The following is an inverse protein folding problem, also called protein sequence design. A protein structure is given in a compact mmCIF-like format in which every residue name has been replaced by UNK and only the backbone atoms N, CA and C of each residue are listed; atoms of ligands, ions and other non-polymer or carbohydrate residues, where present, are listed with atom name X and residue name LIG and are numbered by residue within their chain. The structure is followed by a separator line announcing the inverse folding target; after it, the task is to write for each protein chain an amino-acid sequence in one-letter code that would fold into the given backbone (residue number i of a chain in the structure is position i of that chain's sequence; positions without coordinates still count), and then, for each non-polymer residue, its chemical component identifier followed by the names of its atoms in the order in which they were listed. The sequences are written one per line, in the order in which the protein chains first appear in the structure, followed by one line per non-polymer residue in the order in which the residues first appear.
data_IF_930428300434
#
_entry.id   IF_930428300434
#
_cell.length_a   1.000
_cell.length_b   1.000
_cell.length_c   1.000
_cell.angle_alpha   90.00
_cell.angle_beta   90.00
_cell.angle_gamma   90.00
#
_symmetry.space_group_name_H-M   'P 1'
#
loop_
_entity.id
_entity.type
_entity.pdbx_description
1 polymer ?
#
# COMPACT_ATOMS: atom_id res chain seq x y z
N UNK A 1 25.47 -123.20 -32.42
CA UNK A 1 25.20 -121.91 -32.48
C UNK A 1 25.51 -120.27 -31.38
N UNK A 2 26.94 -119.96 -31.00
CA UNK A 2 27.39 -119.56 -29.52
C UNK A 2 26.59 -118.03 -29.72
N UNK A 3 25.29 -117.17 -29.73
CA UNK A 3 24.45 -115.81 -29.66
C UNK A 3 24.75 -115.40 -28.58
N UNK A 4 26.13 -114.35 -29.09
CA UNK A 4 26.15 -113.12 -28.21
C UNK A 4 24.95 -112.42 -28.03
N UNK A 5 24.58 -112.47 -27.01
CA UNK A 5 22.96 -111.40 -26.44
C UNK A 5 24.11 -110.51 -26.09
N UNK A 6 23.28 -109.42 -26.54
CA UNK A 6 23.51 -107.64 -25.97
C UNK A 6 23.19 -107.70 -24.03
N UNK A 7 23.63 -106.39 -23.02
CA UNK A 7 23.70 -106.82 -22.07
C UNK A 7 21.94 -106.67 -21.35
N UNK A 8 21.17 -106.17 -22.07
CA UNK A 8 19.86 -105.96 -21.62
C UNK A 8 19.09 -107.16 -21.82
N UNK A 9 19.47 -108.56 -22.31
CA UNK A 9 18.50 -109.19 -22.70
C UNK A 9 18.90 -110.78 -21.43
N UNK A 10 20.38 -110.22 -21.01
CA UNK A 10 21.58 -111.49 -20.54
C UNK A 10 21.33 -111.67 -19.10
N UNK A 11 20.02 -111.00 -18.67
CA UNK A 11 19.30 -111.39 -17.66
C UNK A 11 18.02 -111.45 -17.50
N UNK A 12 17.36 -111.56 -18.44
CA UNK A 12 15.88 -111.89 -18.15
C UNK A 12 15.54 -113.47 -18.59
N UNK A 13 14.94 -113.86 -17.30
CA UNK A 13 14.70 -115.33 -17.03
C UNK A 13 13.53 -116.06 -18.34
N UNK A 14 12.56 -115.17 -18.61
CA UNK A 14 11.55 -115.59 -19.50
C UNK A 14 12.38 -115.14 -21.07
N UNK A 15 13.05 -114.18 -21.68
CA UNK A 15 13.55 -114.38 -22.51
C UNK A 15 14.62 -115.14 -22.49
N UNK A 16 15.63 -115.83 -21.91
CA UNK A 16 16.59 -116.96 -22.01
C UNK A 16 15.70 -118.00 -22.17
N UNK A 17 14.44 -118.67 -21.42
CA UNK A 17 13.52 -120.13 -21.42
C UNK A 17 13.17 -119.91 -22.74
N UNK A 18 12.46 -118.93 -23.21
CA UNK A 18 11.70 -118.86 -24.50
C UNK A 18 12.97 -119.29 -26.10
N UNK A 19 14.27 -118.60 -25.54
CA UNK A 19 15.55 -118.75 -26.55
C UNK A 19 15.67 -120.25 -26.34
N UNK A 20 15.24 -121.18 -25.31
CA UNK A 20 16.02 -122.51 -25.39
C UNK A 20 14.68 -122.96 -26.03
N UNK A 21 13.54 -122.69 -26.45
CA UNK A 21 12.57 -123.53 -27.29
C UNK A 21 12.33 -123.01 -28.23
N UNK A 22 12.80 -122.18 -28.78
CA UNK A 22 13.02 -122.04 -30.38
C UNK A 22 13.54 -122.86 -30.90
N UNK A 23 12.95 -123.39 -31.95
CA UNK A 23 13.34 -124.77 -32.91
C UNK A 23 13.59 -124.26 -34.57
N UNK A 24 13.81 -122.75 -34.70
CA UNK A 24 13.71 -122.40 -36.58
C UNK A 24 14.67 -120.96 -35.89
N UNK A 25 15.66 -120.08 -36.73
CA UNK A 25 16.21 -118.71 -36.48
C UNK A 25 15.21 -117.71 -36.51
N UNK A 26 14.07 -117.71 -37.38
CA UNK A 26 13.23 -116.67 -37.30
C UNK A 26 12.35 -116.92 -35.55
N UNK A 27 12.40 -118.16 -35.01
CA UNK A 27 11.67 -117.88 -33.87
C UNK A 27 12.96 -117.47 -32.58
N UNK A 28 14.00 -117.43 -32.80
CA UNK A 28 15.16 -116.64 -32.06
C UNK A 28 15.06 -115.36 -32.51
N UNK A 29 14.63 -114.64 -33.46
CA UNK A 29 14.68 -113.41 -33.94
C UNK A 29 13.31 -112.63 -32.80
N UNK A 30 12.27 -113.19 -33.11
CA UNK A 30 11.17 -113.26 -32.63
C UNK A 30 11.23 -113.00 -31.19
N UNK A 31 12.19 -114.21 -30.64
CA UNK A 31 11.76 -114.31 -28.87
C UNK A 31 13.18 -113.32 -28.40
N UNK A 32 13.87 -112.86 -28.92
CA UNK A 32 14.67 -111.63 -28.53
C UNK A 32 14.48 -110.14 -28.58
N UNK A 33 13.19 -110.00 -29.46
CA UNK A 33 12.86 -108.70 -28.86
C UNK A 33 12.19 -108.22 -27.88
N UNK A 34 12.35 -107.24 -27.20
CA UNK A 34 12.13 -106.89 -26.08
C UNK A 34 10.78 -107.24 -26.39
N UNK A 35 9.66 -107.45 -25.06
CA UNK A 35 8.93 -107.03 -24.93
C UNK A 35 8.44 -105.68 -24.54
N UNK A 36 7.57 -104.90 -25.26
CA UNK A 36 7.08 -103.67 -24.23
C UNK A 36 6.03 -104.33 -24.08
N UNK A 37 5.91 -104.83 -22.42
CA UNK A 37 4.78 -105.07 -22.11
C UNK A 37 4.20 -103.68 -21.53
N UNK A 38 2.89 -102.74 -22.14
CA UNK A 38 2.66 -101.43 -21.62
C UNK A 38 1.51 -102.94 -20.61
N UNK A 39 1.93 -102.59 -19.51
CA UNK A 39 1.28 -102.47 -18.06
C UNK A 39 0.39 -101.27 -17.80
N UNK A 40 -1.32 -101.41 -18.16
CA UNK A 40 -1.42 -100.91 -17.88
C UNK A 40 -2.10 -100.10 -19.06
N UNK A 41 -3.68 -99.21 -18.74
CA UNK A 41 -4.56 -98.80 -19.69
C UNK A 41 -3.79 -97.52 -20.20
N UNK A 42 -2.89 -97.67 -21.30
CA UNK A 42 -2.39 -96.49 -21.92
C UNK A 42 -3.84 -95.50 -22.28
N UNK A 43 -5.09 -96.11 -23.10
CA UNK A 43 -5.75 -94.87 -23.09
C UNK A 43 -6.61 -94.27 -21.96
N UNK A 44 -6.66 -94.67 -20.83
CA UNK A 44 -7.09 -94.10 -19.82
C UNK A 44 -6.13 -93.46 -19.19
N UNK A 45 -4.88 -93.74 -19.05
CA UNK A 45 -3.91 -92.70 -19.04
C UNK A 45 -3.68 -91.10 -19.84
N UNK A 46 -3.85 -91.31 -21.02
CA UNK A 46 -4.01 -90.18 -21.97
C UNK A 46 -5.23 -89.60 -22.15
N UNK A 47 -6.24 -90.35 -21.64
CA UNK A 47 -7.57 -89.67 -21.30
C UNK A 47 -7.58 -89.07 -19.72
N UNK A 48 -6.35 -89.08 -18.77
CA UNK A 48 -6.47 -88.22 -17.94
C UNK A 48 -5.36 -87.26 -17.87
N UNK A 49 -4.58 -87.75 -18.63
CA UNK A 49 -3.66 -86.63 -18.61
C UNK A 49 -4.22 -85.40 -19.31
N UNK A 50 -5.16 -85.83 -21.06
CA UNK A 50 -5.65 -84.37 -21.40
C UNK A 50 -6.73 -83.88 -20.41
N UNK A 51 -7.22 -85.03 -19.53
CA UNK A 51 -8.50 -84.09 -18.40
C UNK A 51 -7.57 -83.13 -17.47
N UNK A 52 -6.37 -83.44 -17.44
CA UNK A 52 -5.82 -81.99 -16.64
C UNK A 52 -4.90 -81.23 -17.49
N UNK A 53 -4.41 -81.43 -18.63
CA UNK A 53 -4.02 -80.16 -19.54
C UNK A 53 -5.13 -79.55 -19.82
N UNK A 54 -6.42 -79.69 -19.89
CA UNK A 54 -7.64 -78.93 -19.93
C UNK A 54 -7.82 -77.51 -18.87
N UNK A 55 -7.89 -77.86 -17.97
CA UNK A 55 -7.71 -77.37 -16.38
C UNK A 55 -6.66 -76.59 -16.53
N UNK A 56 -5.37 -76.79 -16.65
CA UNK A 56 -3.92 -76.24 -16.84
C UNK A 56 -4.18 -75.39 -17.64
N UNK A 57 -4.68 -75.38 -19.19
CA UNK A 57 -4.33 -74.27 -19.75
C UNK A 57 -5.09 -73.32 -19.80
N UNK A 58 -6.61 -73.70 -19.33
CA UNK A 58 -7.36 -72.74 -19.23
C UNK A 58 -7.16 -71.89 -17.60
N UNK A 59 -6.85 -72.38 -16.81
CA UNK A 59 -5.70 -71.64 -15.57
C UNK A 59 -4.54 -70.83 -16.21
N UNK A 60 -3.73 -71.40 -17.33
CA UNK A 60 -2.35 -70.46 -17.61
C UNK A 60 -3.17 -69.37 -18.51
N UNK A 61 -4.61 -69.41 -19.32
CA UNK A 61 -4.69 -68.32 -19.80
C UNK A 61 -5.44 -67.32 -18.78
N UNK A 62 -6.17 -67.82 -17.95
CA UNK A 62 -6.43 -66.90 -16.64
C UNK A 62 -5.46 -66.13 -15.87
N UNK A 63 -4.20 -66.82 -15.59
CA UNK A 63 -3.43 -65.85 -15.12
C UNK A 63 -2.93 -65.14 -16.20
N UNK A 64 -2.73 -65.53 -17.44
CA UNK A 64 -1.67 -64.54 -18.36
C UNK A 64 -3.11 -63.37 -18.21
N UNK A 65 -4.25 -63.38 -18.51
CA UNK A 65 -4.89 -62.37 -18.70
C UNK A 65 -4.85 -61.54 -17.15
N UNK A 66 -5.19 -62.01 -16.10
CA UNK A 66 -4.71 -61.58 -15.08
C UNK A 66 -3.28 -60.56 -14.95
N UNK A 67 -2.20 -61.19 -15.19
CA UNK A 67 -1.77 -60.34 -15.07
C UNK A 67 -0.85 -59.47 -16.40
N UNK A 68 -2.08 -59.62 -17.73
CA UNK A 68 -1.98 -58.25 -18.41
C UNK A 68 -3.08 -57.52 -18.00
N UNK A 69 -4.01 -57.52 -17.13
CA UNK A 69 -4.84 -56.36 -16.42
C UNK A 69 -3.96 -55.85 -15.37
N UNK A 70 -3.34 -56.36 -14.64
CA UNK A 70 -2.01 -56.20 -13.60
C UNK A 70 -0.84 -54.85 -14.50
N UNK A 71 -0.51 -55.03 -15.52
CA UNK A 71 0.44 -54.27 -15.88
C UNK A 71 -0.48 -53.49 -16.51
N UNK A 72 -1.49 -53.43 -17.14
CA UNK A 72 -2.36 -52.00 -17.59
C UNK A 72 -2.46 -51.02 -16.21
N UNK A 73 -3.44 -51.97 -15.11
CA UNK A 73 -3.18 -50.92 -13.69
C UNK A 73 -1.45 -50.30 -12.98
N UNK A 74 -0.99 -51.23 -13.66
CA UNK A 74 0.45 -50.39 -13.21
C UNK A 74 0.90 -49.35 -13.64
N UNK A 75 0.75 -49.54 -15.52
CA UNK A 75 1.16 -48.18 -16.26
C UNK A 75 0.37 -46.94 -15.79
N UNK A 76 -0.88 -47.19 -15.44
CA UNK A 76 -1.85 -46.13 -15.74
C UNK A 76 -1.26 -45.82 -13.73
N UNK A 77 -1.06 -46.17 -13.43
CA UNK A 77 -0.52 -45.58 -11.48
C UNK A 77 0.53 -44.85 -11.74
N UNK A 78 1.48 -45.75 -12.61
CA UNK A 78 3.09 -44.51 -13.15
C UNK A 78 2.59 -43.59 -13.64
N UNK A 79 1.71 -43.30 -14.55
CA UNK A 79 1.39 -41.72 -15.19
C UNK A 79 0.49 -41.16 -14.45
N UNK A 80 -0.28 -41.78 -13.87
CA UNK A 80 -0.76 -40.67 -12.51
C UNK A 80 0.46 -40.38 -11.49
N UNK A 81 1.48 -41.05 -10.79
CA UNK A 81 2.24 -40.86 -10.24
C UNK A 81 3.50 -39.86 -11.17
N UNK A 82 3.45 -39.83 -12.24
CA UNK A 82 4.26 -38.87 -13.00
C UNK A 82 4.04 -37.43 -12.95
N UNK A 83 2.83 -37.13 -13.28
CA UNK A 83 1.59 -36.22 -13.39
C UNK A 83 1.67 -35.43 -11.58
N UNK A 84 1.44 -36.43 -10.94
CA UNK A 84 1.79 -35.96 -9.34
C UNK A 84 3.21 -35.21 -8.62
N UNK A 85 3.60 -35.90 -9.31
CA UNK A 85 5.08 -35.69 -8.74
C UNK A 85 5.33 -33.86 -9.73
N UNK A 86 5.14 -33.71 -11.03
CA UNK A 86 5.31 -33.02 -11.51
C UNK A 86 4.28 -31.34 -11.24
N UNK A 87 3.00 -31.86 -10.62
CA UNK A 87 2.12 -31.00 -9.93
C UNK A 87 2.62 -30.20 -8.35
N UNK A 88 3.23 -31.30 -7.95
CA UNK A 88 4.46 -31.17 -6.61
C UNK A 88 5.73 -29.86 -6.71
N UNK A 89 6.35 -30.67 -7.77
CA UNK A 89 7.35 -29.54 -8.15
C UNK A 89 6.94 -28.11 -8.45
N UNK A 90 5.75 -27.76 -9.23
CA UNK A 90 5.44 -26.94 -9.79
C UNK A 90 4.80 -25.78 -8.40
N UNK A 91 3.40 -27.23 -7.28
CA UNK A 91 3.76 -25.68 -6.15
C UNK A 91 4.75 -25.47 -5.36
N UNK A 92 5.83 -26.26 -5.10
CA UNK A 92 7.23 -26.08 -4.53
C UNK A 92 7.68 -24.55 -5.14
N UNK A 93 7.67 -24.45 -6.38
CA UNK A 93 8.13 -23.07 -6.96
C UNK A 93 7.28 -22.06 -6.72
N UNK A 94 5.93 -22.56 -6.57
CA UNK A 94 4.89 -21.33 -6.18
C UNK A 94 4.84 -20.69 -4.71
N UNK A 95 5.51 -21.72 -3.92
CA UNK A 95 5.37 -21.24 -2.24
C UNK A 95 6.76 -21.09 -2.72
N UNK A 96 7.59 -20.96 -2.71
CA UNK A 96 8.82 -19.90 -2.89
C UNK A 96 8.87 -18.70 -3.54
N UNK A 97 7.67 -18.73 -4.48
CA UNK A 97 7.80 -17.76 -4.98
C UNK A 97 6.94 -16.37 -4.45
N UNK A 98 5.32 -16.96 -3.90
CA UNK A 98 4.82 -16.58 -2.40
C UNK A 98 5.69 -16.30 -1.28
N UNK A 99 6.29 -16.87 -0.81
CA UNK A 99 7.42 -16.23 0.54
C UNK A 99 8.03 -15.38 0.30
N UNK A 100 8.60 -15.28 -1.27
CA UNK A 100 9.56 -14.06 -1.67
C UNK A 100 9.04 -13.25 -1.55
N UNK A 101 7.43 -13.16 -2.30
CA UNK A 101 6.24 -11.69 -2.30
C UNK A 101 5.89 -11.36 -0.95
N UNK A 102 5.64 -12.37 -0.17
CA UNK A 102 5.29 -12.03 1.45
C UNK A 102 6.57 -11.27 2.21
N UNK A 103 7.37 -11.60 2.37
CA UNK A 103 8.67 -10.99 2.33
C UNK A 103 8.75 -9.46 2.07
N UNK A 104 8.80 -9.51 0.45
CA UNK A 104 8.62 -7.86 0.14
C UNK A 104 7.67 -7.21 0.21
N UNK A 105 6.28 -7.75 0.62
CA UNK A 105 5.63 -7.09 1.23
C UNK A 105 5.26 -6.67 3.00
N UNK A 106 5.97 -7.51 3.28
CA UNK A 106 6.33 -6.96 4.73
C UNK A 106 7.15 -5.53 5.29
N UNK A 107 8.40 -5.63 4.61
CA UNK A 107 8.86 -4.35 3.97
C UNK A 107 8.29 -3.31 3.31
N UNK A 108 7.54 -3.56 2.53
CA UNK A 108 6.73 -2.37 1.94
C UNK A 108 5.65 -2.05 3.61
N UNK A 109 5.10 -3.11 3.66
CA UNK A 109 4.27 -2.56 5.06
C UNK A 109 5.38 -1.67 6.32
N UNK A 110 6.37 -2.03 6.30
CA UNK A 110 7.28 -1.45 7.33
C UNK A 110 7.69 0.06 7.34
N UNK A 111 7.96 -0.24 5.52
CA UNK A 111 8.10 1.22 5.19
C UNK A 111 7.03 2.42 5.33
N UNK A 112 5.65 1.86 5.06
CA UNK A 112 4.68 3.24 5.09
C UNK A 112 4.19 3.22 6.57
N UNK A 113 4.08 2.49 7.36
CA UNK A 113 4.59 2.54 8.95
C UNK A 113 5.23 3.50 9.24
N UNK A 114 6.43 3.33 9.08
CA UNK A 114 7.54 4.37 9.23
C UNK A 114 6.96 5.77 8.56
N UNK A 115 6.11 5.88 7.55
CA UNK A 115 5.72 6.63 6.86
C UNK A 115 4.79 7.59 7.60
N UNK A 116 3.97 6.77 7.94
CA UNK A 116 2.40 7.18 8.83
C UNK A 116 2.73 8.14 9.65
N UNK A 117 4.44 7.22 10.49
CA UNK A 117 4.42 7.89 12.02
C UNK A 117 5.26 8.72 12.07
N UNK A 118 6.12 9.50 11.07
CA UNK A 118 6.62 10.54 10.71
C UNK A 118 5.44 12.00 10.30
N UNK A 119 4.18 11.57 9.51
CA UNK A 119 3.82 12.29 9.11
C UNK A 119 2.70 12.54 10.22
N UNK A 120 2.48 11.31 11.40
CA UNK A 120 1.92 11.88 12.44
C UNK A 120 2.52 13.16 13.26
N UNK A 121 4.11 12.89 13.43
CA UNK A 121 5.05 13.51 13.97
C UNK A 121 4.62 14.92 13.76
N UNK A 122 5.22 14.90 12.35
CA UNK A 122 4.75 16.78 11.75
C UNK A 122 3.57 16.81 12.14
N UNK A 123 2.25 16.37 11.81
CA UNK A 123 1.14 16.78 12.18
C UNK A 123 0.70 17.28 13.75
N UNK A 124 1.19 16.55 14.62
CA UNK A 124 1.51 16.99 15.99
C UNK A 124 2.03 18.19 16.02
N UNK A 125 3.50 18.55 15.57
CA UNK A 125 3.83 19.72 15.32
C UNK A 125 3.17 21.41 14.70
N UNK A 126 2.83 20.92 13.39
CA UNK A 126 2.01 22.00 12.76
C UNK A 126 0.85 22.50 13.90
N UNK A 127 0.07 21.11 14.43
CA UNK A 127 -1.34 22.13 14.85
C UNK A 127 -0.62 23.15 15.94
N UNK A 128 0.70 21.98 17.00
CA UNK A 128 1.69 23.20 18.14
C UNK A 128 1.83 24.59 17.63
N UNK A 129 2.22 24.51 16.65
CA UNK A 129 2.54 25.65 15.73
C UNK A 129 1.41 26.79 15.37
N UNK A 130 0.57 26.76 15.05
CA UNK A 130 -0.80 27.03 14.35
C UNK A 130 -0.77 27.58 16.24
N UNK A 131 -1.53 26.61 17.33
CA UNK A 131 -1.83 27.15 18.62
C UNK A 131 -0.97 27.91 19.12
N UNK A 132 0.51 28.16 18.57
CA UNK A 132 1.27 29.31 19.17
C UNK A 132 0.89 29.87 18.69
N UNK A 133 0.79 30.11 17.09
CA UNK A 133 0.44 31.32 16.59
C UNK A 133 -1.13 32.21 16.85
N UNK A 134 -1.74 31.31 16.83
CA UNK A 134 -3.44 31.84 17.22
C UNK A 134 -2.87 32.66 18.97
N UNK A 135 -2.68 31.94 19.77
CA UNK A 135 -2.58 32.41 21.43
C UNK A 135 -1.11 33.96 21.14
N UNK A 136 -0.26 33.97 19.97
CA UNK A 136 0.04 35.40 20.29
C UNK A 136 -0.33 36.43 19.30
N UNK A 137 -1.40 36.11 18.54
CA UNK A 137 -1.89 36.53 17.48
C UNK A 137 -3.43 37.54 18.53
N UNK A 138 -4.01 36.49 19.54
CA UNK A 138 -4.72 36.84 20.27
C UNK A 138 -3.91 37.66 21.54
N UNK A 139 -3.21 37.85 21.37
CA UNK A 139 -2.21 38.63 22.54
C UNK A 139 -1.88 40.25 22.19
N UNK A 140 -1.16 39.98 20.91
CA UNK A 140 -1.48 41.04 20.00
C UNK A 140 -2.29 41.95 19.28
N UNK A 141 -3.73 41.60 19.55
CA UNK A 141 -4.87 42.03 19.25
C UNK A 141 -5.30 42.66 20.73
N UNK A 142 -5.25 42.22 22.06
CA UNK A 142 -5.49 42.82 23.23
C UNK A 142 -4.73 43.62 23.26
N UNK A 143 -3.05 43.48 22.94
CA UNK A 143 -2.06 44.55 23.25
C UNK A 143 -2.49 45.82 22.23
N UNK A 144 -3.04 45.87 21.17
CA UNK A 144 -2.88 46.86 19.84
C UNK A 144 -4.40 47.23 20.81
N UNK A 145 -5.55 46.59 21.62
CA UNK A 145 -6.48 47.31 21.84
C UNK A 145 -6.41 48.44 23.29
N UNK A 146 -5.36 47.87 24.07
CA UNK A 146 -5.14 48.66 24.99
C UNK A 146 -4.40 50.01 24.61
N UNK A 147 -3.49 49.70 23.49
CA UNK A 147 -2.61 50.65 23.24
C UNK A 147 -3.58 51.74 22.73
N UNK A 148 -4.79 51.61 21.89
CA UNK A 148 -5.47 52.29 21.29
C UNK A 148 -6.20 53.14 22.10
N UNK A 149 -6.94 52.59 23.42
CA UNK A 149 -7.27 52.98 24.00
C UNK A 149 -6.39 54.35 25.07
N UNK A 150 -5.40 54.06 25.16
CA UNK A 150 -4.61 54.67 25.67
C UNK A 150 -4.38 56.10 24.75
N UNK A 151 -3.92 55.64 23.90
CA UNK A 151 -3.85 56.61 22.45
C UNK A 151 -4.82 57.93 22.73
N UNK A 152 -5.84 56.90 22.88
CA UNK A 152 -7.20 57.93 22.42
C UNK A 152 -7.68 58.86 23.99
N UNK A 153 -7.54 58.35 24.65
CA UNK A 153 -6.83 59.35 25.84
C UNK A 153 -5.97 60.35 26.37
N UNK A 154 -4.65 60.11 25.57
CA UNK A 154 -3.82 61.08 25.52
C UNK A 154 -4.34 61.75 24.21
N UNK A 155 -4.96 61.92 23.17
CA UNK A 155 -5.22 62.95 22.76
C UNK A 155 -6.58 63.09 22.65
N UNK A 156 -7.50 62.77 23.58
CA UNK A 156 -8.63 63.59 24.28
C UNK A 156 -7.65 64.85 25.53
N UNK A 157 -7.34 64.36 26.04
CA UNK A 157 -6.24 65.17 27.18
C UNK A 157 -5.80 66.27 26.74
N UNK A 158 -4.45 65.97 25.34
CA UNK A 158 -4.17 67.28 24.91
C UNK A 158 -5.01 68.18 24.08
N UNK A 159 -6.06 67.36 23.60
CA UNK A 159 -7.31 68.81 23.08
C UNK A 159 -7.66 69.26 23.99
N UNK A 160 -7.90 69.12 25.35
CA UNK A 160 -8.66 69.43 26.49
C UNK A 160 -7.49 70.53 26.32
N UNK A 161 -6.36 69.99 26.95
CA UNK A 161 -5.35 71.09 27.23
C UNK A 161 -5.21 72.63 26.06
N UNK A 162 -5.00 71.92 25.18
CA UNK A 162 -5.17 73.07 23.77
C UNK A 162 -6.59 74.36 24.01
N UNK A 163 -7.64 73.18 24.20
CA UNK A 163 -9.01 74.25 24.66
C UNK A 163 -8.83 75.13 25.76
N UNK A 164 -7.89 74.84 26.71
CA UNK A 164 -8.01 75.52 28.03
C UNK A 164 -7.04 76.33 27.76
N UNK A 165 -5.79 76.53 27.32
CA UNK A 165 -5.33 77.40 26.66
C UNK A 165 -5.66 78.14 25.81
N UNK A 166 -6.43 77.81 24.74
CA UNK A 166 -7.09 79.21 23.87
C UNK A 166 -7.92 79.74 24.72
N UNK A 167 -8.64 79.21 25.56
CA UNK A 167 -9.34 79.93 26.55
C UNK A 167 -8.85 81.21 27.34
N UNK A 168 -7.73 80.91 28.04
CA UNK A 168 -6.53 81.56 28.55
C UNK A 168 -6.42 82.60 27.69
N UNK A 169 -5.75 82.28 26.32
CA UNK A 169 -5.51 83.50 25.71
C UNK A 169 -5.95 84.35 25.28
N UNK A 170 -7.23 83.66 24.95
CA UNK A 170 -8.58 85.11 24.97
C UNK A 170 -8.82 85.75 25.81
N UNK A 171 -8.94 85.28 27.02
CA UNK A 171 -9.07 86.11 28.11
C UNK A 171 -8.31 87.02 28.63
N UNK A 172 -7.05 86.60 28.68
CA UNK A 172 -5.50 87.68 28.62
C UNK A 172 -5.39 88.48 27.70
N UNK A 173 -6.83 88.21 25.95
CA UNK A 173 -6.45 89.21 25.50
C UNK A 173 -7.91 90.34 25.67
N UNK A 174 -8.89 89.89 26.02
CA UNK A 174 -9.94 90.35 26.56
C UNK A 174 -9.64 91.50 27.83
N UNK A 175 -8.72 91.17 28.63
CA UNK A 175 -8.10 92.04 29.55
C UNK A 175 -6.90 92.60 29.15
N UNK A 176 -6.27 92.51 28.47
CA UNK A 176 -5.37 93.11 28.57
C UNK A 176 -5.24 94.70 28.01
N UNK A 177 -4.74 95.06 29.18
CA UNK A 177 -5.02 96.59 29.24
C UNK A 177 -3.46 97.36 29.73
N UNK A 178 -2.70 96.53 28.52
CA UNK A 178 -1.12 97.02 28.93
C UNK A 178 -1.05 98.44 28.24
N UNK A 179 0.19 98.83 28.37
CA UNK A 179 0.31 100.18 28.09
C UNK A 179 0.19 100.55 26.72
N UNK A 180 0.62 99.63 25.86
CA UNK A 180 0.94 99.69 24.41
C UNK A 180 -0.52 99.04 23.88
N UNK A 181 -1.87 98.92 24.35
CA UNK A 181 -2.95 98.79 24.18
C UNK A 181 -3.69 99.80 24.67
N UNK A 182 -3.58 100.49 25.78
CA UNK A 182 -4.23 101.84 25.91
C UNK A 182 -3.47 103.14 25.24
N UNK A 183 -2.24 102.89 24.82
CA UNK A 183 -1.82 103.84 23.73
C UNK A 183 -2.02 103.66 22.15
N UNK A 184 -2.92 102.83 22.03
CA UNK A 184 -3.43 102.48 20.50
C UNK A 184 -4.73 102.65 20.60
N UNK A 185 -5.44 102.78 21.71
CA UNK A 185 -6.75 103.11 21.71
C UNK A 185 -6.65 104.57 21.82
N UNK A 186 -5.87 105.53 22.80
CA UNK A 186 -5.34 106.98 22.66
C UNK A 186 -4.97 107.44 21.01
N UNK A 187 -4.12 107.01 20.59
CA UNK A 187 -3.78 106.82 19.26
C UNK A 187 -5.01 107.07 18.42
N UNK A 188 -6.46 106.15 18.18
CA UNK A 188 -7.22 105.94 17.48
C UNK A 188 -8.29 107.12 17.89
N UNK A 189 -8.54 107.31 19.29
CA UNK A 189 -9.30 108.56 20.13
C UNK A 189 -8.56 109.92 19.31
N UNK A 190 -7.69 110.08 19.60
CA UNK A 190 -7.14 111.30 18.93
C UNK A 190 -6.91 111.28 17.30
N UNK A 191 -6.92 110.40 16.70
CA UNK A 191 -7.02 110.68 15.49
C UNK A 191 -8.70 110.63 14.89
N UNK A 192 -9.63 110.48 15.57
CA UNK A 192 -11.19 111.06 16.06
C UNK A 192 -11.56 112.05 16.09
N UNK A 193 -10.50 112.60 17.10
CA UNK A 193 -10.93 114.01 17.61
C UNK A 193 -10.16 114.66 16.36
N UNK A 194 -9.30 114.20 15.62
CA UNK A 194 -8.05 114.97 14.79
C UNK A 194 -9.87 115.63 13.68
N UNK A 195 -10.13 114.31 12.98
CA UNK A 195 -11.03 114.32 12.00
C UNK A 195 -12.17 115.07 12.06
N UNK A 196 -12.95 114.82 13.69
CA UNK A 196 -13.56 116.10 13.65
C UNK A 196 -13.40 117.26 13.94
N UNK A 197 -12.25 117.36 14.24
CA UNK A 197 -11.99 119.13 14.08
C UNK A 197 -11.94 119.12 12.85
N UNK A 198 -10.89 118.95 11.96
CA UNK A 198 -11.05 118.80 10.49
C UNK A 198 -11.85 119.52 9.75
N UNK A 199 -13.40 118.45 10.09
CA UNK A 199 -14.48 118.88 9.55
C UNK A 199 -15.19 120.22 10.18
N UNK A 200 -14.86 120.59 11.25
CA UNK A 200 -15.55 121.75 12.12
C UNK A 200 -14.36 122.88 11.60
N UNK A 201 -13.27 122.91 11.42
CA UNK A 201 -12.37 123.74 10.76
C UNK A 201 -12.69 123.68 9.11
N UNK A 202 -13.04 123.15 8.51
CA UNK A 202 -14.00 123.54 6.93
C UNK A 202 -15.21 123.86 7.15
N UNK A 203 -15.98 123.53 7.77
CA UNK A 203 -17.17 124.49 8.24
C UNK A 203 -17.09 125.60 8.59
N UNK A 204 -16.04 126.10 9.31
CA UNK A 204 -15.72 127.62 9.81
C UNK A 204 -15.15 128.10 8.83
N UNK A 205 -14.45 127.52 7.91
CA UNK A 205 -13.60 128.62 7.17
C UNK A 205 -14.72 128.60 5.74
N UNK A 206 -15.72 127.58 5.57
CA UNK A 206 -16.81 127.80 4.84
C UNK A 206 -17.44 129.28 5.13
N UNK A 207 -17.66 129.38 6.75
CA UNK A 207 -19.09 130.33 6.87
C UNK A 207 -17.52 131.95 7.07
N UNK A 208 -16.95 131.73 7.57
CA UNK A 208 -15.70 132.91 7.03
C UNK A 208 -15.60 133.26 6.17
N UNK A 209 -15.69 132.18 4.62
CA UNK A 209 -15.59 132.84 3.46
C UNK A 209 -16.96 133.23 2.94
N UNK A 210 -18.06 133.00 3.91
CA UNK A 210 -19.46 133.85 3.90
C UNK A 210 -19.76 134.58 4.34
N UNK A 211 -18.51 135.24 5.48
CA UNK A 211 -18.28 136.55 6.20
C UNK A 211 -17.64 137.46 5.46
N UNK A 212 -16.73 136.68 5.11
CA UNK A 212 -15.48 137.57 4.00
C UNK A 212 -16.79 138.08 2.80
N UNK A 213 -17.91 138.37 2.87
CA UNK A 213 -18.08 139.73 2.89
C UNK A 213 -17.25 140.32 1.65
N UNK A 214 -18.27 141.02 0.98
CA UNK A 214 -17.74 141.97 -0.28
C UNK A 214 -16.69 142.73 -0.32
N UNK A 215 -15.80 142.77 -1.08
CA UNK A 215 -14.66 144.02 -1.48
C UNK A 215 -15.42 144.33 -2.83
N UNK A 216 -16.84 145.06 -2.69
CA UNK A 216 -16.81 146.34 -3.36
C UNK A 216 -16.78 147.59 -2.11
N UNK A 217 -15.78 147.93 -1.70
CA UNK A 217 -14.53 148.48 -2.51
C UNK A 217 -13.20 147.64 -2.90
#
# INVERSE_FOLDING_TARGET
VNLQLGPAIRGDRHVSSRLKAARSLEDVVADAAPRLEVQGDVTADVASLRAQLHPAQAAQAAAENSSRSEVYRHENTMVFLKHARAEVDQLKKEVKRLRALEVHNTKELESYRAAVDAHTELGDRLENRVKLAEETSDRLAQQIKREQEVFKASVASSTAQSRRLHQFLSRMDATDDSATVRYRRRIEDLDERVKRLVRANKTLRSRVKLEEMDPDV
#
